data_IF_924870682358
#
_entry.id   IF_924870682358
#
_cell.length_a   1.000
_cell.length_b   1.000
_cell.length_c   1.000
_cell.angle_alpha   90.00
_cell.angle_beta   90.00
_cell.angle_gamma   90.00
#
_symmetry.space_group_name_H-M   'P 1'
#
loop_
_entity.id
_entity.type
_entity.pdbx_description
1 polymer ?
#
# COMPACT_ATOMS: atom_id res chain seq x y z
N UNK A 1 7.19 19.17 -26.72
CA UNK A 1 6.52 18.21 -25.99
C UNK A 1 6.56 17.24 -25.07
N UNK A 2 6.15 17.73 -24.10
CA UNK A 2 5.91 16.68 -22.46
C UNK A 2 5.49 15.46 -22.94
N UNK A 3 6.61 14.37 -22.34
CA UNK A 3 6.53 12.76 -22.52
C UNK A 3 5.27 12.65 -21.51
N UNK A 4 3.72 12.59 -21.77
CA UNK A 4 3.02 11.93 -20.76
C UNK A 4 3.44 10.63 -20.59
N UNK A 5 3.96 10.16 -20.31
CA UNK A 5 3.93 8.68 -19.75
C UNK A 5 2.62 7.92 -19.15
N UNK A 6 1.74 8.38 -20.07
CA UNK A 6 -0.16 7.63 -19.09
C UNK A 6 0.60 5.86 -19.57
N UNK A 7 0.60 5.46 -17.91
CA UNK A 7 0.56 4.07 -17.61
C UNK A 7 -0.75 3.37 -18.40
N UNK A 8 -0.60 2.80 -19.19
CA UNK A 8 -1.85 1.84 -20.03
C UNK A 8 -2.85 1.50 -18.63
N UNK A 9 -3.98 2.49 -19.08
CA UNK A 9 -5.22 2.26 -18.48
C UNK A 9 -5.47 1.11 -18.24
N UNK A 10 -5.39 -0.02 -17.69
CA UNK A 10 -5.69 -1.13 -17.32
C UNK A 10 -6.77 -0.98 -16.66
N UNK A 11 -8.58 -1.26 -17.64
CA UNK A 11 -9.52 -0.97 -17.05
C UNK A 11 -9.82 -1.89 -15.70
N UNK A 12 -10.61 -1.66 -14.51
CA UNK A 12 -10.67 -2.05 -13.51
C UNK A 12 -11.66 -3.14 -13.93
N UNK A 13 -11.52 -4.60 -13.86
CA UNK A 13 -12.20 -5.87 -14.19
C UNK A 13 -13.34 -5.89 -14.73
N UNK A 14 -14.10 -4.99 -13.66
CA UNK A 14 -16.09 -4.89 -13.14
C UNK A 14 -16.16 -3.80 -12.53
N UNK A 15 -17.29 -3.28 -12.76
CA UNK A 15 -17.96 -2.06 -12.24
C UNK A 15 -19.03 -3.45 -11.63
N UNK A 16 -18.79 -3.06 -10.02
CA UNK A 16 -19.42 -3.96 -9.24
C UNK A 16 -21.30 -3.65 -9.37
N UNK A 17 -21.83 -5.18 -9.39
CA UNK A 17 -23.43 -5.09 -9.09
C UNK A 17 -24.08 -4.28 -8.03
N UNK A 18 -24.71 -3.96 -8.30
CA UNK A 18 -25.41 -3.17 -6.87
C UNK A 18 -25.91 -3.75 -5.93
N UNK A 19 -25.49 -5.21 -5.35
CA UNK A 19 -26.11 -5.77 -4.28
C UNK A 19 -24.45 -6.41 -3.66
N UNK A 20 -23.71 -5.25 -2.79
CA UNK A 20 -23.16 -5.89 -1.94
C UNK A 20 -23.72 -4.87 -0.02
N UNK A 21 -25.04 -5.50 0.02
CA UNK A 21 -26.31 -5.11 1.03
C UNK A 21 -25.40 -6.31 1.89
N UNK A 22 -24.70 -6.54 2.64
CA UNK A 22 -24.03 -7.58 2.96
C UNK A 22 -23.41 -6.85 4.38
N UNK A 23 -23.94 -6.99 5.57
CA UNK A 23 -23.26 -5.82 7.20
C UNK A 23 -21.68 -5.38 6.68
N UNK A 24 -21.45 -4.43 6.96
CA UNK A 24 -20.22 -4.18 6.52
C UNK A 24 -18.75 -4.13 7.60
N UNK A 25 -19.26 -5.27 8.34
CA UNK A 25 -17.85 -5.21 9.48
C UNK A 25 -17.29 -6.45 9.55
N UNK A 26 -18.49 -7.55 9.28
CA UNK A 26 -18.18 -9.28 9.95
C UNK A 26 -17.40 -9.78 8.93
N UNK A 27 -16.89 -9.43 7.33
CA UNK A 27 -16.19 -10.56 6.21
C UNK A 27 -15.49 -10.09 6.26
N UNK A 28 -14.88 -8.75 6.50
CA UNK A 28 -13.49 -8.23 6.06
C UNK A 28 -12.37 -8.77 6.91
N UNK A 29 -12.01 -10.63 6.08
CA UNK A 29 -10.94 -11.02 6.39
C UNK A 29 -10.15 -10.29 4.83
N UNK A 30 -9.32 -9.39 5.51
CA UNK A 30 -8.42 -9.08 4.43
C UNK A 30 -7.23 -9.83 4.25
N UNK A 31 -6.56 -10.15 2.94
CA UNK A 31 -6.06 -11.17 2.46
C UNK A 31 -4.35 -10.21 2.70
N UNK A 32 -4.24 -8.84 2.43
CA UNK A 32 -2.85 -8.26 2.77
C UNK A 32 -3.19 -7.01 3.27
N UNK A 33 -2.48 -6.37 3.83
CA UNK A 33 -2.12 -4.96 4.37
C UNK A 33 -0.90 -4.15 3.63
N UNK A 34 -1.64 -2.94 2.86
CA UNK A 34 -0.13 -2.66 2.13
C UNK A 34 -0.49 -0.79 2.21
N UNK A 35 0.54 -0.11 2.06
CA UNK A 35 0.76 1.18 1.91
C UNK A 35 0.35 1.65 0.41
N UNK A 36 -0.09 3.23 0.36
CA UNK A 36 0.00 4.02 -0.78
C UNK A 36 1.81 4.66 -0.59
N UNK A 37 2.18 4.09 -2.07
CA UNK A 37 3.52 5.22 -2.14
C UNK A 37 3.61 6.14 -3.22
N UNK A 38 2.40 6.56 -3.70
CA UNK A 38 1.74 7.22 -4.76
C UNK A 38 0.32 7.72 -4.17
N UNK A 39 -0.26 8.84 -4.72
CA UNK A 39 -1.60 9.31 -4.84
C UNK A 39 -1.78 8.58 -6.07
N UNK A 40 -3.24 8.22 -5.81
CA UNK A 40 -4.25 8.11 -6.60
C UNK A 40 -5.72 8.70 -6.84
N UNK A 41 -6.07 9.68 -7.70
CA UNK A 41 -7.35 10.31 -7.57
C UNK A 41 -8.24 9.20 -8.39
N UNK A 42 -9.02 8.20 -7.83
CA UNK A 42 -10.27 8.05 -8.37
C UNK A 42 -11.49 8.14 -9.40
N UNK A 43 -11.29 8.41 -10.80
CA UNK A 43 -11.85 9.23 -11.67
C UNK A 43 -13.65 8.49 -11.28
N UNK A 44 -13.91 7.74 -10.87
CA UNK A 44 -15.34 6.71 -10.38
C UNK A 44 -15.83 6.84 -9.10
N UNK A 45 -16.89 6.77 -8.70
CA UNK A 45 -17.24 6.20 -7.39
C UNK A 45 -17.20 4.59 -6.92
N UNK A 46 -16.67 3.99 -7.72
CA UNK A 46 -15.92 2.94 -7.77
C UNK A 46 -14.54 2.80 -7.22
N UNK A 47 -13.70 3.47 -7.51
CA UNK A 47 -12.54 3.61 -7.46
C UNK A 47 -12.07 4.03 -5.66
N UNK A 48 -10.73 3.57 -5.10
CA UNK A 48 -10.41 4.11 -4.00
C UNK A 48 -9.77 4.71 -3.85
N UNK A 49 -10.15 6.17 -3.83
CA UNK A 49 -8.94 7.20 -3.59
C UNK A 49 -7.72 7.16 -2.78
N UNK A 50 -6.27 7.06 -3.18
CA UNK A 50 -5.48 6.58 -2.36
C UNK A 50 -4.45 8.36 -1.98
N UNK A 51 -4.23 8.24 -0.83
CA UNK A 51 -3.08 9.47 -0.31
C UNK A 51 -2.00 8.53 -0.09
N UNK A 52 -0.49 9.24 -0.08
CA UNK A 52 0.80 8.95 -0.01
C UNK A 52 0.78 8.52 1.56
N UNK A 53 0.92 7.16 2.01
CA UNK A 53 0.82 6.97 3.22
C UNK A 53 -0.67 6.17 3.65
N UNK A 54 -1.21 6.49 2.72
CA UNK A 54 -2.40 5.70 3.56
C UNK A 54 -2.54 4.09 3.53
N UNK A 55 -3.35 3.56 4.82
CA UNK A 55 -3.22 2.15 5.18
C UNK A 55 -4.32 1.71 4.32
N UNK A 56 -4.08 0.66 3.12
CA UNK A 56 -5.16 -0.17 2.64
C UNK A 56 -4.83 -1.65 3.29
N UNK A 57 -6.37 -2.00 3.93
CA UNK A 57 -6.36 -3.61 3.80
C UNK A 57 -7.38 -4.41 2.60
N UNK A 58 -6.49 -4.88 1.88
CA UNK A 58 -7.00 -5.60 0.67
C UNK A 58 -8.00 -6.35 1.02
N UNK A 59 -9.03 -6.48 0.37
CA UNK A 59 -9.85 -7.92 0.26
C UNK A 59 -9.95 -8.78 -0.80
N UNK A 60 -9.37 -8.45 -2.01
CA UNK A 60 -9.52 -9.50 -3.22
C UNK A 60 -7.89 -8.60 -3.84
N UNK A 61 -7.52 -9.30 -4.53
CA UNK A 61 -6.39 -9.38 -5.55
C UNK A 61 -6.59 -9.96 -6.75
N UNK A 62 -7.19 -9.29 -8.05
CA UNK A 62 -7.16 -9.14 -9.11
C UNK A 62 -5.58 -9.75 -10.07
N UNK A 63 -5.95 -10.52 -10.75
CA UNK A 63 -4.50 -10.73 -12.10
C UNK A 63 -4.62 -9.57 -13.11
N UNK A 64 -5.62 -8.59 -13.03
CA UNK A 64 -5.63 -7.85 -14.31
C UNK A 64 -4.49 -6.34 -13.14
N UNK A 65 -4.18 -6.29 -12.29
CA UNK A 65 -3.38 -5.85 -11.62
C UNK A 65 -4.46 -4.48 -10.74
N UNK A 66 -5.70 -4.89 -11.10
CA UNK A 66 -6.29 -3.77 -9.95
C UNK A 66 -6.76 -4.58 -8.52
N UNK A 67 -6.90 -4.13 -7.22
CA UNK A 67 -7.43 -4.53 -6.21
C UNK A 67 -8.24 -3.80 -5.46
N UNK A 68 -9.58 -4.99 -4.89
CA UNK A 68 -10.30 -4.35 -4.11
C UNK A 68 -9.49 -4.15 -2.80
N UNK A 69 -9.54 -2.88 -1.98
CA UNK A 69 -9.61 -3.07 -0.50
C UNK A 69 -10.20 -1.74 0.02
N UNK A 70 -10.48 -1.70 1.37
CA UNK A 70 -10.69 -0.56 1.94
C UNK A 70 -9.35 0.43 2.93
N UNK A 71 -10.34 1.57 2.79
CA UNK A 71 -9.19 2.47 4.14
C UNK A 71 -9.87 2.64 5.38
N UNK A 72 -10.06 2.35 6.25
CA UNK A 72 -10.16 3.00 7.94
C UNK A 72 -10.01 4.30 8.50
N UNK A 73 -10.41 5.25 7.94
CA UNK A 73 -9.99 6.49 8.94
C UNK A 73 -10.04 6.13 10.49
N UNK A 74 -9.78 7.03 11.35
CA UNK A 74 -9.84 7.25 12.17
C UNK A 74 -11.01 8.25 12.96
N UNK A 75 -11.84 8.13 11.94
CA UNK A 75 -13.05 8.67 12.38
C UNK A 75 -13.97 7.53 12.42
N UNK A 76 -13.67 6.41 11.62
CA UNK A 76 -14.29 5.10 11.77
C UNK A 76 -15.28 4.76 10.72
N UNK A 77 -14.71 6.31 9.42
CA UNK A 77 -15.80 5.87 7.98
C UNK A 77 -14.57 4.56 7.28
N UNK A 78 -15.70 4.36 6.26
CA UNK A 78 -14.94 3.00 5.62
C UNK A 78 -15.13 3.76 4.41
N UNK A 79 -14.06 3.29 3.36
CA UNK A 79 -13.92 3.70 2.30
C UNK A 79 -13.79 2.48 1.51
N UNK A 80 -14.60 1.90 0.80
CA UNK A 80 -13.59 0.71 0.07
C UNK A 80 -13.82 0.89 -1.88
N UNK A 81 -13.15 0.69 -2.32
CA UNK A 81 -13.02 0.11 -3.66
C UNK A 81 -12.04 -0.02 -4.50
N UNK A 82 -11.65 -0.11 -6.15
CA UNK A 82 -10.88 -0.88 -6.52
C UNK A 82 -9.51 0.37 -6.88
N UNK A 83 -8.45 -0.51 -6.92
CA UNK A 83 -7.33 0.76 -6.56
C UNK A 83 -5.90 -0.12 -7.62
N UNK A 84 -5.01 0.83 -8.33
CA UNK A 84 -4.03 -0.21 -8.84
C UNK A 84 -3.15 -0.94 -7.82
N UNK A 85 -2.28 -2.00 -8.08
CA UNK A 85 -1.70 -2.56 -6.94
C UNK A 85 -0.16 -2.19 -7.09
N UNK A 86 0.27 -1.11 -8.65
CA UNK A 86 1.55 -0.94 -8.69
C UNK A 86 1.53 0.46 -7.81
N UNK A 87 0.88 0.91 -7.07
CA UNK A 87 0.93 1.94 -6.35
C UNK A 87 0.81 1.97 -5.08
N UNK A 88 1.29 0.51 -4.22
CA UNK A 88 0.90 0.36 -3.11
C UNK A 88 2.37 -1.08 -2.93
N UNK A 89 2.35 -1.01 -1.59
CA UNK A 89 3.32 -1.91 -1.23
C UNK A 89 3.09 -2.99 0.45
N UNK A 90 3.33 -4.18 -0.28
CA UNK A 90 2.77 -4.91 1.54
C UNK A 90 3.60 -4.85 2.41
N UNK A 91 3.12 -4.07 3.29
CA UNK A 91 3.50 -3.96 5.02
C UNK A 91 4.28 -5.08 5.17
N UNK A 92 4.13 -6.18 4.60
CA UNK A 92 5.43 -7.40 5.08
C UNK A 92 6.48 -8.00 4.35
N UNK A 93 6.24 -7.42 3.01
CA UNK A 93 7.60 -6.72 2.42
C UNK A 93 8.42 -5.55 3.21
N UNK A 94 8.28 -4.71 3.71
CA UNK A 94 9.18 -3.51 4.14
C UNK A 94 9.63 -4.37 5.29
N UNK A 95 8.95 -4.56 6.22
CA UNK A 95 9.83 -5.02 7.81
C UNK A 95 11.21 -5.92 7.62
N UNK A 96 11.49 -7.17 6.55
CA UNK A 96 12.67 -7.49 6.55
C UNK A 96 13.67 -6.22 5.84
N UNK A 97 13.16 -5.87 5.14
CA UNK A 97 14.13 -4.56 4.24
C UNK A 97 14.84 -3.90 5.49
N UNK A 98 13.73 -3.24 6.07
CA UNK A 98 14.17 -1.94 7.24
C UNK A 98 14.84 -2.53 8.41
N UNK A 99 14.34 -3.91 8.60
CA UNK A 99 15.52 -4.50 9.66
C UNK A 99 16.88 -4.63 9.23
N UNK A 100 16.60 -5.50 8.22
CA UNK A 100 18.26 -5.05 7.22
C UNK A 100 19.00 -3.85 7.65
N UNK A 101 18.22 -2.81 7.00
CA UNK A 101 18.80 -1.45 7.02
C UNK A 101 19.36 -0.93 8.35
N UNK A 102 18.65 -1.24 9.42
CA UNK A 102 18.98 -0.82 10.72
C UNK A 102 20.13 -1.93 11.45
N UNK A 103 20.04 -3.13 11.20
CA UNK A 103 21.52 -3.56 11.33
C UNK A 103 22.27 -3.53 11.36
N UNK A 104 22.50 -2.62 9.81
CA UNK A 104 23.68 -2.22 9.32
C UNK A 104 24.14 -1.08 9.37
N UNK A 105 22.95 -0.04 9.90
CA UNK A 105 23.56 1.31 10.61
C UNK A 105 24.02 1.04 12.04
N UNK A 106 23.75 -0.10 12.74
CA UNK A 106 24.10 -0.21 13.69
C UNK A 106 26.05 -1.10 13.98
N UNK A 107 26.19 -1.55 12.61
CA UNK A 107 27.91 -1.90 12.36
C UNK A 107 28.82 -0.49 12.13
N UNK A 108 28.09 0.44 11.38
CA UNK A 108 29.38 1.46 11.18
C UNK A 108 29.37 2.06 12.60
N UNK A 109 28.68 2.08 13.71
CA UNK A 109 28.78 2.36 15.38
C UNK A 109 29.45 1.96 15.81
N UNK A 110 29.36 0.59 15.64
CA UNK A 110 30.29 -0.24 16.87
C UNK A 110 31.89 -0.40 15.91
N UNK A 111 32.05 0.29 14.40
CA UNK A 111 33.36 -0.08 13.89
C UNK A 111 33.96 1.40 14.49
N UNK A 112 33.42 2.67 13.98
CA UNK A 112 33.35 3.92 14.43
C UNK A 112 33.91 3.86 16.26
N UNK A 113 33.61 3.35 16.82
CA UNK A 113 33.86 3.25 18.55
C UNK A 113 34.81 2.35 19.00
N UNK A 114 35.40 0.88 18.01
CA UNK A 114 36.38 0.46 18.03
C UNK A 114 37.62 0.94 17.40
N UNK A 115 37.37 1.82 16.13
CA UNK A 115 38.71 2.45 15.68
C UNK A 115 39.63 3.63 16.75
N UNK A 116 38.27 4.43 17.62
CA UNK A 116 39.12 5.33 18.33
C UNK A 116 39.53 4.94 19.76
N UNK A 117 39.41 3.89 19.53
CA UNK A 117 39.74 2.74 20.50
C UNK A 117 41.21 2.45 20.66
N UNK A 118 41.67 2.07 19.56
CA UNK A 118 43.33 1.83 19.21
C UNK A 118 44.10 2.84 18.27
N UNK A 119 43.59 3.85 18.65
CA UNK A 119 44.59 5.16 18.18
C UNK A 119 45.46 5.92 19.05
N UNK A 120 45.88 4.99 20.81
CA UNK A 120 46.78 5.25 21.95
C UNK A 120 47.69 4.34 21.85
#
# INVERSE_FOLDING_TARGET
MVLKLGLPEEIAPDAIPSNYKSNPLDKLKSVDTVIALYDFSGTNSSHLSLTLGDTIHVLAKSASGWWDGVIIENTGRLYRGWFPHSYVRSVNYVQPVLKKLKDNKELDSLTAANTAANVL
#
